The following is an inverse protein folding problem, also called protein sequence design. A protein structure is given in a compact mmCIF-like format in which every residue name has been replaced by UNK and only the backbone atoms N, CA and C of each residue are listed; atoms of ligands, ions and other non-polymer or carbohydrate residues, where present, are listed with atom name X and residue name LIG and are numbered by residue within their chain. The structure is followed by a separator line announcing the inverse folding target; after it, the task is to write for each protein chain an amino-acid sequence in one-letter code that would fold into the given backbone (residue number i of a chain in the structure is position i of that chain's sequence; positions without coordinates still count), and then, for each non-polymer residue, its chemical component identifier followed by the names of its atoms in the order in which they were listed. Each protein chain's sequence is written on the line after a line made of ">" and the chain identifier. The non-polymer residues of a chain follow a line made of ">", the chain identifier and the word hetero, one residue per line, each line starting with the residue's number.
data_IF_595739759434
#
_entry.id   IF_595739759434
#
_cell.length_a   1.000
_cell.length_b   1.000
_cell.length_c   1.000
_cell.angle_alpha   90.00
_cell.angle_beta   90.00
_cell.angle_gamma   90.00
#
_symmetry.space_group_name_H-M   'P 1'
#
loop_
_entity.id
_entity.type
_entity.pdbx_description
1 polymer ?
#
# COMPACT_ATOMS: atom_id res chain seq x y z
N UNK A 1 -4.11 -11.96 -18.08
CA UNK A 1 -3.88 -12.16 -16.62
C UNK A 1 -3.35 -11.08 -16.14
N UNK A 2 -3.65 -10.70 -14.87
CA UNK A 2 -1.98 -9.78 -14.40
C UNK A 2 -1.28 -10.52 -13.26
N UNK A 3 0.01 -10.47 -13.92
CA UNK A 3 1.69 -11.11 -13.37
C UNK A 3 1.72 -10.99 -11.94
N UNK A 4 2.32 -11.61 -11.27
CA UNK A 4 2.71 -11.56 -9.74
C UNK A 4 3.91 -10.52 -10.05
N UNK A 5 4.36 -10.36 -11.28
CA UNK A 5 5.45 -9.31 -11.42
C UNK A 5 5.15 -7.91 -11.54
N UNK A 6 3.17 -7.68 -12.20
CA UNK A 6 2.79 -6.63 -12.01
C UNK A 6 2.30 -5.77 -10.77
N UNK A 7 1.89 -7.31 -9.62
CA UNK A 7 1.36 -6.94 -8.51
C UNK A 7 3.01 -6.59 -7.52
N UNK A 8 3.91 -7.29 -7.60
CA UNK A 8 5.16 -6.61 -7.05
C UNK A 8 5.52 -5.24 -7.14
N UNK A 9 5.32 -4.71 -8.79
CA UNK A 9 5.97 -3.46 -8.92
C UNK A 9 4.81 -2.22 -8.39
N UNK A 10 3.54 -2.84 -8.24
CA UNK A 10 2.40 -2.07 -7.60
C UNK A 10 2.89 -1.86 -6.69
N UNK A 11 3.20 -3.07 -5.29
CA UNK A 11 3.84 -3.02 -3.99
C UNK A 11 4.74 -1.83 -3.83
N UNK A 12 5.50 -1.92 -4.81
CA UNK A 12 7.37 -0.79 -4.72
C UNK A 12 6.35 0.31 -4.95
N UNK A 13 5.59 0.76 -5.87
CA UNK A 13 5.08 1.72 -6.21
C UNK A 13 4.29 2.32 -4.46
N UNK A 14 3.47 1.42 -3.97
CA UNK A 14 2.50 2.18 -3.39
C UNK A 14 3.39 2.21 -1.91
N UNK A 15 4.33 1.18 -2.08
CA UNK A 15 5.26 1.94 -0.69
C UNK A 15 6.40 3.28 -0.63
N UNK A 16 6.63 3.49 -1.98
CA UNK A 16 7.38 4.51 -2.65
C UNK A 16 6.61 5.79 -1.69
N UNK A 17 5.31 5.71 -2.19
CA UNK A 17 3.98 6.57 -1.88
C UNK A 17 3.96 7.05 -0.74
N UNK A 18 3.54 6.13 0.16
CA UNK A 18 3.83 6.00 1.39
C UNK A 18 4.50 6.72 2.40
N UNK A 19 5.95 6.34 1.77
CA UNK A 19 7.39 6.89 2.10
C UNK A 19 7.49 8.38 2.02
N UNK A 20 6.59 8.72 1.22
CA UNK A 20 6.70 10.03 0.77
C UNK A 20 5.99 11.16 0.98
N UNK A 21 4.94 10.34 1.53
CA UNK A 21 3.19 11.27 2.58
C UNK A 21 3.57 11.10 3.57
N UNK A 22 4.74 10.19 4.48
CA UNK A 22 4.97 10.35 5.71
C UNK A 22 5.89 11.37 6.28
N UNK A 23 6.99 11.40 5.02
CA UNK A 23 8.24 12.52 4.79
C UNK A 23 7.44 13.82 4.58
N UNK A 24 6.42 14.22 3.96
CA UNK A 24 5.43 15.35 3.57
C UNK A 24 4.96 15.62 5.29
N UNK A 25 4.63 14.54 5.93
CA UNK A 25 3.72 14.97 6.92
C UNK A 25 4.74 15.23 8.36
N UNK A 26 6.18 15.00 7.83
CA UNK A 26 6.93 15.72 9.09
C UNK A 26 7.60 14.46 9.78
N UNK A 27 7.78 13.34 9.30
CA UNK A 27 7.70 12.03 9.53
C UNK A 27 7.19 11.12 10.27
N UNK A 28 7.38 10.01 10.88
CA UNK A 28 5.92 8.78 11.09
C UNK A 28 6.03 9.29 12.87
N UNK A 29 6.65 10.16 13.38
CA UNK A 29 6.20 10.82 14.72
C UNK A 29 4.99 12.13 14.38
N UNK A 30 4.65 12.35 13.57
CA UNK A 30 3.65 13.26 13.70
C UNK A 30 2.30 12.46 12.44
N UNK A 31 2.33 11.44 12.23
CA UNK A 31 0.93 10.43 11.89
C UNK A 31 -0.08 10.38 13.17
N UNK A 32 0.46 10.93 13.92
CA UNK A 32 -0.94 10.47 15.33
C UNK A 32 -1.53 12.28 15.09
N UNK A 33 -0.35 13.25 14.89
CA UNK A 33 -1.27 14.72 14.86
C UNK A 33 -2.01 14.41 13.62
N UNK A 34 -1.35 13.88 12.72
CA UNK A 34 -2.03 14.26 11.16
C UNK A 34 -3.71 13.48 11.35
N UNK A 35 -3.81 12.19 11.90
CA UNK A 35 -5.00 11.62 12.40
C UNK A 35 -5.79 11.95 12.70
N UNK A 36 -5.40 12.58 13.90
CA UNK A 36 -6.47 13.28 15.21
C UNK A 36 -7.09 14.41 14.30
N UNK A 37 -6.25 14.97 13.26
CA UNK A 37 -7.02 16.11 12.38
C UNK A 37 -7.62 15.95 11.32
N UNK A 38 -7.26 14.55 10.93
CA UNK A 38 -8.01 13.90 9.57
C UNK A 38 -7.71 14.59 8.56
N UNK A 39 -5.91 14.86 8.36
CA UNK A 39 -5.97 15.96 7.29
C UNK A 39 -5.57 15.11 6.33
N UNK A 40 -5.66 16.07 4.88
CA UNK A 40 -5.78 15.27 3.49
C UNK A 40 -4.73 14.67 3.59
N UNK A 41 -3.51 14.54 3.98
CA UNK A 41 -2.53 13.75 4.01
C UNK A 41 -2.41 12.28 4.58
N UNK A 42 -2.72 12.36 5.71
CA UNK A 42 -3.46 11.38 6.24
C UNK A 42 -4.20 10.59 5.56
N UNK A 43 -5.45 11.18 4.92
CA UNK A 43 -6.32 10.88 3.78
C UNK A 43 -5.83 9.82 3.38
N UNK A 44 -4.88 10.43 2.07
CA UNK A 44 -3.96 9.74 1.48
C UNK A 44 -3.36 8.75 1.82
N UNK A 45 -2.53 8.45 2.70
CA UNK A 45 -1.83 7.55 3.62
C UNK A 45 -2.66 6.39 3.82
N UNK A 46 -3.83 6.36 4.57
CA UNK A 46 -5.15 5.50 4.94
C UNK A 46 -5.53 4.71 3.21
N UNK A 47 -5.27 5.57 2.49
CA UNK A 47 -6.06 4.91 0.84
C UNK A 47 -4.93 3.95 0.11
N UNK A 48 -3.82 4.42 0.60
CA UNK A 48 -2.26 3.68 0.50
C UNK A 48 -2.62 2.09 0.90
N UNK A 49 -2.73 2.47 2.48
CA UNK A 49 -2.70 1.18 3.39
C UNK A 49 -4.03 0.49 2.39
N UNK A 50 -4.66 1.20 1.78
CA UNK A 50 -6.01 -0.02 1.44
C UNK A 50 -5.62 -0.62 0.73
N UNK A 51 -4.76 0.32 -0.34
CA UNK A 51 -4.24 -0.11 -1.31
C UNK A 51 -3.48 -1.59 -1.77
N UNK A 52 -2.61 -1.42 -0.51
CA UNK A 52 -1.17 -2.52 0.07
C UNK A 52 -2.03 -3.38 0.02
N UNK A 53 -3.14 -3.34 1.32
CA UNK A 53 -3.86 -4.74 1.75
C UNK A 53 -4.49 -5.87 0.56
N UNK A 54 -5.13 -4.93 -0.52
CA UNK A 54 -5.39 -5.14 -1.63
C UNK A 54 -4.78 -6.26 -2.74
N UNK A 55 -3.86 -5.68 -2.91
CA UNK A 55 -2.23 -6.06 -2.98
C UNK A 55 -1.67 -7.56 -2.78
N UNK A 56 -1.85 -7.55 -0.86
CA UNK A 56 -1.26 -8.47 -0.64
C UNK A 56 -2.54 -9.51 -1.21
N UNK A 57 -3.78 -9.48 -0.91
CA UNK A 57 -4.78 -10.45 -1.12
C UNK A 57 -5.20 -10.84 -2.45
N UNK A 58 -4.41 -10.03 -3.28
CA UNK A 58 -4.25 -10.49 -5.26
C UNK A 58 -2.76 -10.99 -5.22
N UNK A 59 -1.97 -10.92 -4.38
CA UNK A 59 -0.80 -11.58 -4.50
C UNK A 59 -1.03 -13.32 -4.20
N UNK A 60 -1.53 -13.39 -2.93
CA UNK A 60 -1.95 -14.20 -2.31
C UNK A 60 -3.00 -15.17 -3.33
N UNK A 61 -3.92 -14.60 -4.31
CA UNK A 61 -4.84 -15.02 -4.65
C UNK A 61 -4.18 -15.90 -6.15
N UNK A 62 -3.40 -14.83 -6.22
CA UNK A 62 -2.43 -15.20 -7.53
C UNK A 62 -1.58 -16.69 -7.82
N UNK A 63 -0.60 -16.79 -6.29
CA UNK A 63 0.21 -17.32 -5.36
C UNK A 63 -0.46 -19.11 -5.22
N UNK A 64 -1.94 -18.65 -5.02
CA UNK A 64 -2.63 -20.00 -4.60
C UNK A 64 -3.41 -20.86 -6.50
N UNK A 65 -3.61 -19.66 -7.33
CA UNK A 65 -3.57 -20.16 -8.06
C UNK A 65 -3.07 -20.88 -8.79
N UNK A 66 -1.12 -20.72 -9.17
CA UNK A 66 -0.53 -21.07 -9.66
C UNK A 66 0.24 -22.44 -8.54
N UNK A 67 -0.29 -22.91 -7.53
CA UNK A 67 -0.09 -23.80 -6.71
C UNK A 67 -1.02 -24.83 -7.23
N UNK A 68 -2.02 -24.82 -7.83
CA UNK A 68 -3.34 -25.09 -7.84
C UNK A 68 -3.79 -25.80 -9.80
N UNK A 69 -3.20 -25.08 -10.21
CA UNK A 69 -2.23 -24.94 -12.05
C UNK A 69 -1.23 -26.27 -12.11
N UNK A 70 -0.47 -26.78 -10.89
CA UNK A 70 0.72 -27.91 -10.63
C UNK A 70 0.21 -29.06 -10.61
#
# INVERSE_FOLDING_TARGET
>A
MKRLIDVRRAYAENYNKMQEIIRQMGGDSQIKYHRQRNTRLYRKLKELQRREHYLDQLECRLRKQQLVLH
#
